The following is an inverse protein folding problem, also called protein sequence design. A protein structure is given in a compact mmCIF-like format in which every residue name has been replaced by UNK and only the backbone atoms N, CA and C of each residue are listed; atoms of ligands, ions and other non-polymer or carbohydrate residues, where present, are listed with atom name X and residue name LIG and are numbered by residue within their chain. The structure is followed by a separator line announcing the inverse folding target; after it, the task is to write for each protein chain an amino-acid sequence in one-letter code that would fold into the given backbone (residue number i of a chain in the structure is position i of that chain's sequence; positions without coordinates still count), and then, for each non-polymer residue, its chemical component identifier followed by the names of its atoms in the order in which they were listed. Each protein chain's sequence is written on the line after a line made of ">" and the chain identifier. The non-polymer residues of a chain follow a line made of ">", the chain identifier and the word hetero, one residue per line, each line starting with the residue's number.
data_IF_106665021991
#
_entry.id   IF_106665021991
#
_cell.length_a   1.000
_cell.length_b   1.000
_cell.length_c   1.000
_cell.angle_alpha   90.00
_cell.angle_beta   90.00
_cell.angle_gamma   90.00
#
_symmetry.space_group_name_H-M   'P 1'
#
loop_
_entity.id
_entity.type
_entity.pdbx_description
1 polymer ?
#
# COMPACT_ATOMS: atom_id res chain seq x y z
N UNK A 1 -13.15 15.36 -11.04
CA UNK A 1 -13.77 13.94 -10.20
C UNK A 1 -13.58 12.39 -10.97
N UNK A 2 -14.10 12.24 -12.18
CA UNK A 2 -13.75 10.95 -12.39
C UNK A 2 -12.44 10.32 -13.11
N UNK A 3 -11.78 10.98 -13.76
CA UNK A 3 -10.28 11.03 -14.01
C UNK A 3 -9.55 10.65 -12.41
N UNK A 4 -9.83 11.21 -11.71
CA UNK A 4 -8.89 10.51 -10.49
C UNK A 4 -9.60 9.16 -9.92
N UNK A 5 -10.69 8.95 -9.73
CA UNK A 5 -11.26 7.98 -9.88
C UNK A 5 -10.61 6.44 -10.78
N UNK A 6 -10.76 7.04 -11.87
CA UNK A 6 -10.08 5.79 -12.48
C UNK A 6 -8.15 5.60 -12.83
N UNK A 7 -7.59 7.12 -11.75
CA UNK A 7 -6.35 6.77 -11.15
C UNK A 7 -6.43 5.55 -10.14
N UNK A 8 -7.02 6.30 -9.57
CA UNK A 8 -6.61 5.46 -8.12
C UNK A 8 -7.77 4.04 -8.33
N UNK A 9 -8.30 2.88 -9.48
CA UNK A 9 -8.54 2.70 -9.79
C UNK A 9 -7.41 1.45 -10.49
N UNK A 10 -7.12 2.24 -11.22
CA UNK A 10 -5.74 1.24 -12.16
C UNK A 10 -4.33 1.70 -11.41
N UNK A 11 -4.14 2.06 -10.44
CA UNK A 11 -2.97 1.93 -9.44
C UNK A 11 -3.32 0.51 -8.65
N UNK A 12 -4.64 0.63 -7.64
CA UNK A 12 -5.43 -0.87 -7.07
C UNK A 12 -5.12 -1.87 -8.05
N UNK A 13 -5.46 -2.04 -9.22
CA UNK A 13 -5.26 -3.34 -10.12
C UNK A 13 -4.03 -3.29 -10.64
N UNK A 14 -3.11 -2.20 -10.70
CA UNK A 14 -1.65 -2.23 -11.10
C UNK A 14 -0.87 -3.39 -9.51
N UNK A 15 -1.72 -2.41 -8.15
CA UNK A 15 -1.08 -3.41 -7.08
C UNK A 15 -1.22 -4.89 -6.74
N UNK A 16 -2.49 -5.16 -7.35
CA UNK A 16 -2.94 -6.64 -7.13
C UNK A 16 -2.26 -7.99 -8.23
N UNK A 17 -1.32 -7.05 -9.12
CA UNK A 17 -0.55 -7.93 -9.73
C UNK A 17 0.35 -9.03 -9.15
N UNK A 18 0.83 -8.25 -7.75
CA UNK A 18 1.42 -8.73 -7.07
C UNK A 18 0.70 -9.06 -5.40
N UNK A 19 0.27 -8.71 -4.75
CA UNK A 19 -0.68 -8.36 -3.39
C UNK A 19 -1.97 -9.32 -4.37
N UNK A 20 -2.18 -10.31 -4.03
CA UNK A 20 -3.66 -11.63 -4.08
C UNK A 20 -4.52 -11.18 -2.91
N UNK A 21 -5.80 -10.60 -3.35
CA UNK A 21 -6.68 -11.01 -2.39
C UNK A 21 -7.08 -10.19 -1.17
N UNK A 22 -6.32 -8.95 -1.24
CA UNK A 22 -6.65 -7.95 0.01
C UNK A 22 -6.82 -6.81 -1.05
N UNK A 23 -7.62 -6.75 -2.05
CA UNK A 23 -8.27 -4.86 -2.43
C UNK A 23 -8.37 -4.33 -1.45
N UNK A 24 -9.69 -4.85 -0.18
CA UNK A 24 -9.64 -3.68 0.73
C UNK A 24 -8.36 -2.82 1.17
N UNK A 25 -7.52 -3.51 1.60
CA UNK A 25 -6.20 -3.28 2.29
C UNK A 25 -5.82 -1.95 1.46
N UNK A 26 -5.80 -2.36 -0.10
CA UNK A 26 -4.81 -1.68 -0.69
C UNK A 26 -5.83 -0.20 -1.01
N UNK A 27 -7.08 -0.45 -1.36
CA UNK A 27 -7.75 1.00 -1.28
C UNK A 27 -7.96 1.69 0.04
N UNK A 28 -8.04 0.85 1.31
CA UNK A 28 -7.38 1.76 2.62
C UNK A 28 -6.12 2.35 2.65
N UNK A 29 -5.16 2.07 1.90
CA UNK A 29 -3.87 2.35 1.94
C UNK A 29 -3.98 3.40 0.71
N UNK A 30 -4.44 3.36 -0.01
CA UNK A 30 -4.72 4.62 -1.18
C UNK A 30 -5.18 5.86 -0.47
N UNK A 31 -6.33 5.51 -0.02
CA UNK A 31 -7.18 6.38 0.45
C UNK A 31 -6.41 7.06 1.87
N UNK A 32 -5.93 6.46 2.48
CA UNK A 32 -4.52 7.31 3.94
C UNK A 32 -3.91 8.17 3.05
N UNK A 33 -3.26 7.57 1.82
CA UNK A 33 -2.39 8.08 1.36
C UNK A 33 -2.98 9.33 0.57
N UNK A 34 -3.72 9.41 0.00
CA UNK A 34 -4.69 10.63 -0.42
C UNK A 34 -4.87 12.06 0.17
N UNK A 35 -5.11 11.70 1.72
CA UNK A 35 -5.67 12.08 2.59
C UNK A 35 -4.30 12.62 3.44
N UNK A 36 -3.17 12.05 3.19
CA UNK A 36 -1.59 12.29 4.03
C UNK A 36 -2.01 11.83 5.45
N UNK A 37 -3.10 10.76 5.71
CA UNK A 37 -2.76 10.33 7.00
C UNK A 37 -1.87 9.05 6.85
N UNK A 38 -2.11 8.13 8.15
CA UNK A 38 -1.02 6.90 8.28
C UNK A 38 -1.60 5.68 8.38
N UNK A 39 -1.19 4.40 8.18
CA UNK A 39 -1.63 3.11 7.91
C UNK A 39 -1.04 2.32 8.70
N UNK A 40 -1.86 1.84 10.00
CA UNK A 40 -1.20 0.29 10.34
C UNK A 40 -1.79 -1.26 10.20
N UNK A 41 -0.65 -2.05 9.78
CA UNK A 41 -0.77 -2.96 8.90
C UNK A 41 -0.87 -4.35 9.88
N UNK A 42 -1.73 -4.79 10.26
CA UNK A 42 -2.13 -5.54 11.44
C UNK A 42 -2.38 -6.75 10.81
N UNK A 43 -1.38 -8.13 10.64
CA UNK A 43 -1.43 -8.95 9.85
C UNK A 43 -0.27 -10.40 10.27
N UNK A 44 -1.00 -11.64 10.05
CA UNK A 44 0.19 -12.61 10.54
C UNK A 44 1.49 -12.59 9.63
N UNK A 45 3.07 -12.79 10.13
CA UNK A 45 4.18 -12.64 9.59
C UNK A 45 3.96 -13.47 8.22
N UNK A 46 4.75 -13.05 7.42
CA UNK A 46 5.31 -13.34 5.49
C UNK A 46 3.65 -13.27 4.79
N UNK A 47 2.83 -12.78 5.10
CA UNK A 47 1.68 -12.20 4.25
C UNK A 47 1.25 -10.98 3.37
N UNK A 48 2.82 -10.64 3.16
CA UNK A 48 3.06 -9.64 1.85
C UNK A 48 2.65 -7.88 2.51
N UNK A 49 2.58 -7.40 3.74
CA UNK A 49 2.93 -6.22 4.49
C UNK A 49 3.61 -5.31 4.07
N UNK A 50 5.05 -5.90 3.97
CA UNK A 50 6.07 -4.94 3.07
C UNK A 50 5.58 -5.08 1.44
N UNK A 51 5.34 -6.09 0.84
CA UNK A 51 5.20 -6.01 -0.85
C UNK A 51 3.91 -5.19 -1.16
N UNK A 52 2.82 -4.97 -0.18
CA UNK A 52 1.62 -4.26 -0.10
C UNK A 52 2.18 -2.59 0.04
N UNK A 53 2.78 -2.33 0.52
CA UNK A 53 3.72 -0.65 0.86
C UNK A 53 4.70 -0.41 0.08
N UNK A 54 5.37 -1.22 -1.12
CA UNK A 54 6.42 -1.30 -1.82
C UNK A 54 5.52 -0.97 -2.99
N UNK A 55 4.86 -1.75 -3.31
CA UNK A 55 3.77 -1.98 -4.65
C UNK A 55 3.25 -0.92 -4.64
N UNK A 56 2.79 -0.46 -3.82
CA UNK A 56 2.04 0.97 -3.82
C UNK A 56 2.89 2.07 -4.19
N UNK A 57 4.10 2.12 -3.64
CA UNK A 57 4.87 2.96 -3.64
C UNK A 57 5.85 2.97 -5.29
N UNK A 58 5.69 1.85 -5.71
CA UNK A 58 6.14 1.77 -6.82
C UNK A 58 5.42 2.14 -8.08
N UNK A 59 3.90 1.88 -8.05
CA UNK A 59 3.06 2.54 -8.73
C UNK A 59 2.43 3.85 -8.72
N UNK A 60 2.96 4.24 -7.89
CA UNK A 60 3.10 6.14 -8.16
C UNK A 60 4.59 6.43 -8.15
N UNK A 61 5.53 6.08 -8.02
CA UNK A 61 6.93 6.55 -8.53
C UNK A 61 7.31 7.66 -7.46
N UNK A 62 6.50 6.85 -6.02
CA UNK A 62 7.51 7.35 -5.00
C UNK A 62 8.45 6.30 -4.38
N UNK A 63 9.37 6.86 -2.96
CA UNK A 63 10.53 6.78 -2.45
C UNK A 63 9.80 5.45 -1.82
N UNK A 64 10.20 4.60 -1.57
CA UNK A 64 10.46 3.50 -0.30
C UNK A 64 11.77 2.75 0.88
N UNK A 65 11.54 3.53 1.84
CA UNK A 65 12.16 3.05 3.04
C UNK A 65 11.49 2.44 4.16
N UNK A 66 12.16 1.42 4.39
CA UNK A 66 11.91 0.53 5.97
C UNK A 66 12.57 0.41 6.59
N UNK A 67 12.03 0.73 7.68
CA UNK A 67 12.51 0.90 8.99
C UNK A 67 12.37 -0.70 10.07
N UNK A 68 13.28 -1.36 10.29
CA UNK A 68 13.08 -2.40 10.82
C UNK A 68 12.80 -1.86 12.50
N UNK A 69 11.91 -2.58 13.20
CA UNK A 69 11.88 -2.47 14.89
C UNK A 69 12.82 -3.23 15.72
N UNK A 70 14.06 -3.41 16.16
CA UNK A 70 14.92 -3.87 17.03
C UNK A 70 14.50 -3.89 18.34
N UNK A 71 14.59 -4.93 19.16
CA UNK A 71 13.80 -4.92 20.48
C UNK A 71 15.10 -4.17 21.28
N UNK A 72 16.64 -4.13 20.36
CA UNK A 72 17.91 -4.03 21.39
C UNK A 72 17.93 -2.37 21.75
N UNK A 73 16.81 -2.00 22.22
CA UNK A 73 17.21 -0.71 23.11
C UNK A 73 15.45 -0.32 23.43
#
# INVERSE_FOLDING_TARGET
>A
MEATLHTFKKIAENVEKVILGKREAIELTLIALACGGHVLIEDVPGVGKTSLVSSVAKSIACSFKRIQFTPDI
#
